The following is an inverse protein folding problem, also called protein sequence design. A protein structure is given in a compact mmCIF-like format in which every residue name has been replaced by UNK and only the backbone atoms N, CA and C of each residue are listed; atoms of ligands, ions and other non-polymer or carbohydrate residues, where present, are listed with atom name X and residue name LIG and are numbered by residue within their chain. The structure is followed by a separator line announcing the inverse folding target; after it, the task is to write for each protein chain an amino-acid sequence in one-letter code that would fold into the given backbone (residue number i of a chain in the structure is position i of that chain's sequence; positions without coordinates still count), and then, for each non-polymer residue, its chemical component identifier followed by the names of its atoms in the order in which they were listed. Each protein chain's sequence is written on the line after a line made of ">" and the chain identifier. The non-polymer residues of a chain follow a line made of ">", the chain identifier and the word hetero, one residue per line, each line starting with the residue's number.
data_IF_333535730062
#
_entry.id   IF_333535730062
#
_cell.length_a   1.000
_cell.length_b   1.000
_cell.length_c   1.000
_cell.angle_alpha   90.00
_cell.angle_beta   90.00
_cell.angle_gamma   90.00
#
_symmetry.space_group_name_H-M   'P 1'
#
loop_
_entity.id
_entity.type
_entity.pdbx_description
1 polymer ?
#
# COMPACT_ATOMS: atom_id res chain seq x y z
N UNK A 1 -27.80 19.30 -78.54
CA UNK A 1 -28.15 18.81 -77.33
C UNK A 1 -27.17 18.58 -76.05
N UNK A 2 -27.17 19.85 -75.14
CA UNK A 2 -26.32 19.66 -74.30
C UNK A 2 -26.82 19.59 -72.66
N UNK A 3 -26.67 18.49 -72.30
CA UNK A 3 -26.86 18.15 -70.92
C UNK A 3 -26.41 18.92 -69.48
N UNK A 4 -26.96 19.62 -69.05
CA UNK A 4 -26.56 20.25 -67.81
C UNK A 4 -26.32 19.36 -66.42
N UNK A 5 -24.90 19.84 -66.57
CA UNK A 5 -24.83 18.79 -64.83
C UNK A 5 -25.20 19.55 -63.80
N UNK A 6 -25.90 18.63 -63.13
CA UNK A 6 -26.12 19.18 -61.49
C UNK A 6 -25.45 20.26 -60.61
N UNK A 7 -25.39 21.34 -60.40
CA UNK A 7 -24.62 21.99 -59.38
C UNK A 7 -23.95 21.85 -58.17
N UNK A 8 -23.07 21.94 -57.68
CA UNK A 8 -22.17 21.79 -56.67
C UNK A 8 -22.99 22.36 -54.97
N UNK A 9 -23.99 22.98 -55.40
CA UNK A 9 -24.58 23.36 -54.32
C UNK A 9 -25.66 22.97 -53.46
N UNK A 10 -26.15 21.81 -54.00
CA UNK A 10 -26.61 20.89 -53.76
C UNK A 10 -26.26 20.01 -52.49
N UNK A 11 -24.82 19.81 -52.30
CA UNK A 11 -24.10 18.77 -51.29
C UNK A 11 -23.84 19.58 -50.01
N UNK A 12 -23.40 20.98 -50.09
CA UNK A 12 -23.06 21.99 -49.19
C UNK A 12 -24.17 22.25 -47.94
N UNK A 13 -25.57 22.46 -48.59
CA UNK A 13 -26.61 22.38 -47.46
C UNK A 13 -26.97 21.22 -46.44
N UNK A 14 -26.60 20.09 -47.12
CA UNK A 14 -26.85 18.55 -45.91
C UNK A 14 -25.62 18.30 -44.87
N UNK A 15 -24.61 19.18 -44.71
CA UNK A 15 -23.19 18.93 -43.96
C UNK A 15 -23.85 19.57 -42.82
N UNK A 16 -24.04 20.66 -42.90
CA UNK A 16 -24.09 21.74 -41.75
C UNK A 16 -24.91 21.26 -40.35
N UNK A 17 -26.35 20.77 -40.73
CA UNK A 17 -26.96 19.82 -39.95
C UNK A 17 -26.61 18.67 -39.01
N UNK A 18 -25.42 18.00 -39.79
CA UNK A 18 -25.08 17.41 -39.54
C UNK A 18 -23.88 17.33 -38.51
N UNK A 19 -23.02 18.73 -38.79
CA UNK A 19 -21.82 18.98 -38.09
C UNK A 19 -22.38 19.42 -36.76
N UNK A 20 -23.95 19.91 -36.66
CA UNK A 20 -23.94 20.82 -35.55
C UNK A 20 -25.10 19.59 -34.55
N UNK A 21 -25.41 18.33 -35.03
CA UNK A 21 -25.90 17.06 -33.72
C UNK A 21 -24.34 16.54 -33.54
N UNK A 22 -23.52 16.35 -34.52
CA UNK A 22 -21.85 15.83 -33.24
C UNK A 22 -21.41 16.41 -32.51
N UNK A 23 -21.59 18.64 -32.74
CA UNK A 23 -21.30 18.80 -31.58
C UNK A 23 -22.00 18.94 -30.80
N UNK A 24 -23.80 18.80 -30.97
CA UNK A 24 -24.49 18.59 -29.88
C UNK A 24 -23.86 17.48 -28.51
N UNK A 25 -23.89 16.07 -29.51
CA UNK A 25 -23.91 14.98 -29.08
C UNK A 25 -22.35 14.57 -28.18
N UNK A 26 -21.42 15.73 -29.00
CA UNK A 26 -20.29 15.73 -28.23
C UNK A 26 -20.29 16.93 -26.75
N UNK A 27 -20.84 17.87 -26.85
CA UNK A 27 -21.16 18.70 -25.59
C UNK A 27 -22.09 17.47 -24.79
N UNK A 28 -22.70 16.88 -25.22
CA UNK A 28 -23.77 16.22 -24.16
C UNK A 28 -22.75 15.42 -23.16
N UNK A 29 -22.03 14.47 -24.00
CA UNK A 29 -21.25 13.67 -23.63
C UNK A 29 -20.55 14.04 -23.11
N UNK A 30 -19.50 15.43 -23.18
CA UNK A 30 -18.59 15.80 -22.22
C UNK A 30 -19.22 16.47 -21.05
N UNK A 31 -20.51 16.88 -20.97
CA UNK A 31 -21.28 17.11 -19.85
C UNK A 31 -22.03 16.53 -19.27
N UNK A 32 -21.89 15.07 -19.70
CA UNK A 32 -22.14 14.25 -18.50
C UNK A 32 -20.79 13.16 -18.33
N UNK A 33 -20.03 13.50 -19.13
CA UNK A 33 -19.05 13.34 -18.13
C UNK A 33 -18.47 13.89 -17.26
N UNK A 34 -18.43 15.25 -17.19
CA UNK A 34 -17.90 15.87 -16.70
C UNK A 34 -19.11 15.72 -14.95
N UNK A 35 -20.77 16.35 -15.03
CA UNK A 35 -21.08 15.85 -13.97
C UNK A 35 -20.79 14.47 -13.68
N UNK A 36 -20.43 13.08 -14.00
CA UNK A 36 -19.67 12.19 -13.17
C UNK A 36 -18.65 12.18 -12.12
N UNK A 37 -18.06 12.87 -13.12
CA UNK A 37 -16.40 13.35 -12.05
C UNK A 37 -17.31 14.11 -11.40
N UNK A 38 -17.67 15.22 -11.16
CA UNK A 38 -18.21 15.83 -9.77
C UNK A 38 -18.53 15.06 -8.67
N UNK A 39 -20.04 13.82 -9.49
CA UNK A 39 -20.83 13.29 -8.67
C UNK A 39 -19.42 12.04 -8.03
N UNK A 40 -18.57 11.50 -8.90
CA UNK A 40 -17.68 10.60 -8.04
C UNK A 40 -17.04 11.34 -6.76
N UNK A 41 -16.31 13.09 -7.09
CA UNK A 41 -15.71 14.00 -6.19
C UNK A 41 -16.57 14.14 -4.96
N UNK A 42 -17.77 14.42 -5.20
CA UNK A 42 -18.69 14.65 -4.45
C UNK A 42 -18.64 13.36 -2.84
N UNK A 43 -19.02 12.23 -3.96
CA UNK A 43 -19.18 11.09 -3.11
C UNK A 43 -17.89 10.30 -2.21
N UNK A 44 -16.74 10.77 -2.79
CA UNK A 44 -15.32 10.56 -2.25
C UNK A 44 -14.81 11.56 -0.88
N UNK A 45 -15.59 13.35 -1.10
CA UNK A 45 -15.55 14.23 -0.26
C UNK A 45 -16.20 13.32 0.73
N UNK A 46 -17.50 12.93 1.07
CA UNK A 46 -18.63 12.61 2.10
C UNK A 46 -17.68 11.30 2.75
N UNK A 47 -17.17 10.02 2.11
CA UNK A 47 -16.29 9.52 2.12
C UNK A 47 -15.68 10.00 3.13
N UNK A 48 -14.33 10.04 3.05
CA UNK A 48 -13.26 10.81 3.78
C UNK A 48 -13.46 11.95 4.74
N UNK A 49 -14.94 12.79 4.41
CA UNK A 49 -15.24 13.34 5.73
C UNK A 49 -15.74 11.70 6.90
N UNK A 50 -16.79 11.21 5.99
CA UNK A 50 -17.42 10.03 7.48
C UNK A 50 -16.51 9.36 8.12
N UNK A 51 -14.96 8.83 7.33
CA UNK A 51 -14.34 7.81 7.82
C UNK A 51 -13.35 9.16 9.08
N UNK A 52 -13.19 9.78 9.10
CA UNK A 52 -12.70 10.97 9.97
C UNK A 52 -11.14 10.61 9.79
N UNK A 53 -11.02 10.10 8.67
CA UNK A 53 -9.51 10.01 8.37
C UNK A 53 -8.26 11.04 8.21
N UNK A 54 -8.77 11.93 8.72
CA UNK A 54 -7.61 13.55 8.89
C UNK A 54 -8.13 14.09 9.91
N UNK A 55 -7.42 14.42 10.91
CA UNK A 55 -7.78 15.68 12.07
C UNK A 55 -7.36 16.87 11.57
N UNK A 56 -8.05 18.22 11.69
CA UNK A 56 -7.54 19.42 11.07
C UNK A 56 -7.05 19.89 12.30
N UNK A 57 -6.29 21.10 11.96
CA UNK A 57 -5.32 22.09 12.37
C UNK A 57 -6.04 22.44 13.50
N UNK A 58 -6.18 22.60 14.96
CA UNK A 58 -6.72 23.32 15.32
C UNK A 58 -7.15 24.45 14.95
N UNK A 59 -8.48 25.15 15.36
CA UNK A 59 -8.68 26.62 14.73
C UNK A 59 -8.35 27.87 16.15
N UNK A 60 -7.69 28.34 15.09
CA UNK A 60 -7.06 29.77 16.69
C UNK A 60 -8.63 30.33 17.28
N UNK A 61 -8.51 30.79 17.98
CA UNK A 61 -9.21 31.58 18.85
C UNK A 61 -10.53 32.70 17.68
N UNK A 62 -9.46 33.20 16.79
CA UNK A 62 -10.37 34.39 16.20
C UNK A 62 -10.97 33.52 14.74
N UNK A 63 -10.75 32.35 14.93
CA UNK A 63 -11.67 32.06 13.39
C UNK A 63 -12.90 31.69 13.79
N UNK A 64 -13.60 32.25 13.06
CA UNK A 64 -15.20 31.33 13.14
C UNK A 64 -15.69 30.29 12.73
N UNK A 65 -16.64 29.98 13.29
CA UNK A 65 -16.87 28.23 12.82
C UNK A 65 -17.18 28.00 11.67
N UNK A 66 -18.24 29.46 10.76
CA UNK A 66 -18.33 28.98 9.34
C UNK A 66 -17.04 28.92 9.09
N UNK A 67 -15.83 29.71 8.50
CA UNK A 67 -14.82 29.66 7.79
C UNK A 67 -14.10 28.34 8.20
N UNK A 68 -13.99 27.78 9.50
CA UNK A 68 -13.83 26.36 9.74
C UNK A 68 -14.04 25.09 8.83
N UNK A 69 -15.41 25.52 8.63
CA UNK A 69 -16.63 24.22 8.55
C UNK A 69 -16.34 24.66 6.76
N UNK A 70 -15.73 26.03 6.02
CA UNK A 70 -15.83 26.01 4.83
C UNK A 70 -14.21 25.29 3.91
N UNK A 71 -13.57 25.79 4.90
CA UNK A 71 -12.23 25.19 4.68
C UNK A 71 -11.89 23.89 4.90
N UNK A 72 -12.69 23.16 5.63
CA UNK A 72 -13.19 21.79 5.62
C UNK A 72 -13.42 21.21 4.46
N UNK A 73 -14.45 21.74 3.71
CA UNK A 73 -15.30 21.01 2.91
C UNK A 73 -14.18 21.54 1.41
N UNK A 74 -13.67 22.65 1.59
CA UNK A 74 -12.66 22.51 0.33
C UNK A 74 -11.56 21.89 0.82
N UNK A 75 -10.77 21.34 1.68
CA UNK A 75 -10.08 20.70 1.64
C UNK A 75 -10.37 19.11 1.13
N UNK A 76 -11.68 18.58 1.69
CA UNK A 76 -12.12 17.22 1.39
C UNK A 76 -12.11 17.27 -0.60
N UNK A 77 -12.82 18.14 -0.57
CA UNK A 77 -13.35 18.72 -2.38
C UNK A 77 -11.38 18.31 -2.99
N UNK A 78 -10.88 19.36 -2.50
CA UNK A 78 -9.52 19.06 -3.22
C UNK A 78 -8.72 17.63 -3.47
N UNK A 79 -8.52 17.16 -1.93
CA UNK A 79 -8.21 16.21 -1.77
C UNK A 79 -9.06 15.07 -2.92
N UNK A 80 -10.68 15.13 -2.72
CA UNK A 80 -11.09 13.97 -3.85
C UNK A 80 -11.15 14.15 -5.21
N UNK A 81 -10.64 15.44 -5.77
CA UNK A 81 -10.25 15.61 -7.13
C UNK A 81 -9.09 14.47 -7.41
N UNK A 82 -7.60 14.77 -6.71
CA UNK A 82 -6.59 14.30 -6.73
C UNK A 82 -6.93 12.66 -7.00
N UNK A 83 -7.92 12.06 -6.00
CA UNK A 83 -7.49 10.77 -5.86
C UNK A 83 -9.27 10.34 -7.34
N UNK A 84 -9.30 11.22 -7.52
CA UNK A 84 -10.10 10.77 -8.96
C UNK A 84 -9.35 10.73 -10.04
N UNK A 85 -8.41 11.44 -9.92
CA UNK A 85 -7.33 11.62 -11.17
C UNK A 85 -6.68 10.70 -10.67
N UNK A 86 -6.12 10.15 -9.80
CA UNK A 86 -5.32 8.74 -9.33
C UNK A 86 -5.76 7.60 -10.26
N UNK A 87 -7.56 7.41 -10.18
CA UNK A 87 -8.19 6.37 -10.68
C UNK A 87 -8.37 7.01 -12.07
N UNK A 88 -8.44 7.58 -12.64
CA UNK A 88 -8.22 7.80 -13.98
C UNK A 88 -7.09 6.75 -14.69
N UNK A 89 -6.29 7.86 -14.01
CA UNK A 89 -4.65 7.38 -14.92
C UNK A 89 -4.54 5.40 -14.29
N UNK A 90 -5.10 4.82 -13.27
CA UNK A 90 -5.02 3.68 -13.26
C UNK A 90 -5.67 3.08 -14.42
N UNK A 91 -7.21 3.58 -14.56
CA UNK A 91 -8.14 3.06 -15.81
C UNK A 91 -7.32 2.84 -17.01
N UNK A 92 -6.55 4.15 -17.21
CA UNK A 92 -5.73 4.22 -18.46
C UNK A 92 -4.79 3.37 -18.74
N UNK A 93 -4.32 3.18 -17.67
CA UNK A 93 -3.05 2.12 -18.22
C UNK A 93 -3.56 0.09 -17.55
N UNK A 94 -4.75 0.60 -17.30
CA UNK A 94 -5.17 -0.95 -16.52
C UNK A 94 -4.99 -2.08 -17.90
N UNK A 95 -5.64 -1.67 -18.89
CA UNK A 95 -5.18 -2.63 -20.57
C UNK A 95 -3.82 -3.24 -20.45
N UNK A 96 -3.33 -2.40 -20.44
CA UNK A 96 -1.64 -2.64 -20.32
C UNK A 96 -0.95 -3.95 -19.51
N UNK A 97 -1.36 -3.14 -18.02
CA UNK A 97 -0.97 -4.03 -16.92
C UNK A 97 -1.50 -5.23 -16.89
N UNK A 98 -2.60 -5.49 -16.74
CA UNK A 98 -3.42 -6.21 -16.71
C UNK A 98 -3.17 -7.79 -17.77
N UNK A 99 -2.96 -7.86 -18.66
CA UNK A 99 -1.82 -8.96 -19.34
C UNK A 99 -0.64 -9.25 -18.44
N UNK A 100 0.08 -8.33 -17.52
CA UNK A 100 1.25 -8.25 -17.48
C UNK A 100 1.25 -9.01 -15.78
N UNK A 101 0.49 -8.53 -15.13
CA UNK A 101 -0.17 -9.01 -14.02
C UNK A 101 -0.61 -10.68 -14.38
N UNK A 102 -1.22 -10.63 -14.78
CA UNK A 102 -1.38 -12.53 -15.54
C UNK A 102 -0.22 -12.81 -15.20
N UNK A 103 0.60 -12.77 -16.13
CA UNK A 103 1.90 -13.39 -16.56
C UNK A 103 2.68 -13.68 -15.72
N UNK A 104 2.66 -12.68 -14.58
CA UNK A 104 3.51 -12.58 -13.38
C UNK A 104 2.79 -13.86 -12.56
N UNK A 105 1.66 -13.90 -12.07
CA UNK A 105 0.61 -14.75 -11.36
C UNK A 105 1.02 -16.02 -12.31
N UNK A 106 0.68 -16.18 -13.54
CA UNK A 106 1.15 -17.44 -14.53
C UNK A 106 2.75 -18.27 -13.73
N UNK A 107 3.70 -17.19 -13.96
CA UNK A 107 5.01 -17.90 -13.55
C UNK A 107 4.79 -18.05 -11.71
N UNK A 108 4.29 -17.59 -11.22
CA UNK A 108 4.30 -18.01 -9.72
C UNK A 108 3.51 -19.23 -9.52
N UNK A 109 2.11 -19.01 -10.33
CA UNK A 109 1.59 -20.59 -10.35
C UNK A 109 2.37 -21.67 -10.38
N UNK A 110 3.24 -21.33 -11.36
CA UNK A 110 4.37 -22.75 -11.69
C UNK A 110 5.81 -22.55 -10.92
N UNK A 111 5.43 -22.02 -9.74
CA UNK A 111 6.92 -21.84 -8.92
C UNK A 111 7.85 -21.20 -9.22
N UNK A 112 7.50 -20.21 -9.87
CA UNK A 112 8.80 -19.50 -10.65
C UNK A 112 8.96 -18.29 -9.62
N UNK A 113 10.12 -17.55 -9.05
CA UNK A 113 10.58 -16.66 -7.83
C UNK A 113 10.64 -15.26 -9.33
N UNK A 114 9.41 -14.05 -8.64
CA UNK A 114 8.80 -12.50 -9.61
C UNK A 114 9.43 -11.85 -8.89
N UNK A 115 10.25 -11.82 -7.94
CA UNK A 115 10.48 -10.77 -7.14
C UNK A 115 10.91 -9.26 -7.72
N UNK A 116 12.06 -9.27 -8.53
CA UNK A 116 12.21 -8.56 -9.44
C UNK A 116 10.86 -7.86 -10.18
N UNK A 117 10.25 -8.47 -10.73
CA UNK A 117 9.23 -8.30 -11.66
C UNK A 117 7.94 -7.66 -10.74
N UNK A 118 8.05 -8.22 -9.33
CA UNK A 118 6.78 -7.64 -8.63
C UNK A 118 7.43 -5.99 -8.65
N UNK A 119 8.31 -5.98 -8.06
CA UNK A 119 8.93 -4.46 -7.53
C UNK A 119 9.05 -3.76 -8.55
N UNK A 120 9.09 -3.99 -10.30
CA UNK A 120 8.97 -3.51 -11.27
C UNK A 120 6.97 -2.90 -11.47
N UNK A 121 6.81 -3.66 -10.86
CA UNK A 121 5.05 -3.49 -10.89
C UNK A 121 4.42 -2.54 -10.09
N UNK A 122 5.48 -2.90 -8.83
CA UNK A 122 5.26 -1.87 -7.39
C UNK A 122 5.37 -0.62 -7.86
N UNK A 123 6.65 -0.17 -8.66
CA UNK A 123 7.05 1.10 -9.32
C UNK A 123 6.02 1.83 -10.01
N UNK A 124 5.72 0.97 -11.15
CA UNK A 124 4.66 1.57 -12.10
C UNK A 124 3.16 1.76 -11.32
N UNK A 125 3.24 0.79 -10.31
CA UNK A 125 1.78 1.42 -9.36
C UNK A 125 2.04 2.63 -8.62
N UNK A 126 2.85 2.71 -7.94
CA UNK A 126 3.83 4.21 -7.32
C UNK A 126 3.28 5.55 -8.10
N UNK A 127 4.29 4.95 -9.35
CA UNK A 127 3.73 6.59 -10.29
C UNK A 127 2.66 6.66 -10.67
N UNK A 128 1.41 5.32 -11.14
CA UNK A 128 0.09 6.14 -11.33
C UNK A 128 -0.66 6.40 -10.20
N UNK A 129 -0.44 6.33 -9.12
CA UNK A 129 -1.09 6.08 -7.62
C UNK A 129 -0.50 7.73 -7.14
N UNK A 130 0.67 8.11 -7.25
CA UNK A 130 1.04 8.71 -6.72
C UNK A 130 2.06 10.30 -7.65
N UNK A 131 2.06 9.88 -8.16
CA UNK A 131 3.15 11.09 -9.60
C UNK A 131 2.06 11.21 -11.00
N UNK A 132 2.31 12.58 -11.54
CA UNK A 132 1.38 12.11 -12.34
C UNK A 132 2.33 12.13 -14.17
N UNK A 133 3.87 11.68 -13.66
CA UNK A 133 5.00 10.88 -14.60
C UNK A 133 4.36 9.79 -15.51
N UNK A 134 3.80 10.09 -16.71
CA UNK A 134 3.42 9.28 -17.37
C UNK A 134 4.36 8.80 -18.43
N UNK A 135 5.04 9.20 -18.65
CA UNK A 135 6.83 8.82 -19.48
C UNK A 135 7.12 7.64 -18.76
N UNK A 136 7.43 8.19 -17.94
CA UNK A 136 8.14 7.23 -16.57
C UNK A 136 7.56 5.90 -16.35
N UNK A 137 6.58 6.52 -16.19
CA UNK A 137 5.38 4.58 -16.26
C UNK A 137 5.39 3.75 -17.51
N UNK A 138 5.25 4.57 -18.46
CA UNK A 138 5.37 4.15 -19.79
C UNK A 138 6.76 3.40 -19.84
N UNK A 139 7.90 4.25 -19.77
CA UNK A 139 9.22 3.47 -20.08
C UNK A 139 9.40 1.98 -18.49
N UNK A 140 8.92 2.12 -17.56
CA UNK A 140 8.98 1.41 -16.46
C UNK A 140 7.87 -0.23 -16.94
N UNK A 141 6.65 0.17 -17.62
CA UNK A 141 6.40 -0.85 -18.63
C UNK A 141 6.72 -1.50 -18.97
N UNK A 142 7.92 -1.01 -20.38
CA UNK A 142 8.39 -1.32 -21.11
C UNK A 142 9.80 -2.01 -20.39
N UNK A 143 10.40 -1.97 -19.09
CA UNK A 143 11.21 -3.04 -18.35
C UNK A 143 10.38 -4.38 -18.04
N UNK A 144 9.32 -3.52 -17.19
CA UNK A 144 8.56 -5.02 -16.89
C UNK A 144 8.44 -6.17 -18.04
N UNK A 145 7.71 -5.71 -18.99
CA UNK A 145 7.97 -6.47 -20.30
C UNK A 145 9.16 -7.20 -20.44
N UNK A 146 10.18 -6.81 -20.44
CA UNK A 146 11.43 -7.38 -20.52
C UNK A 146 11.89 -8.35 -19.71
N UNK A 147 11.57 -8.21 -18.10
CA UNK A 147 11.84 -8.89 -17.39
C UNK A 147 10.96 -10.09 -17.76
N UNK A 148 10.22 -10.19 -17.84
CA UNK A 148 9.47 -11.10 -18.01
C UNK A 148 8.98 -12.04 -19.08
N UNK A 149 9.98 -11.53 -20.12
CA UNK A 149 10.50 -12.21 -21.18
C UNK A 149 11.84 -12.57 -21.36
N UNK A 150 12.36 -12.64 -20.11
CA UNK A 150 14.23 -12.81 -19.86
C UNK A 150 13.95 -13.47 -18.43
N UNK A 151 14.17 -14.72 -18.39
CA UNK A 151 13.81 -15.14 -17.19
C UNK A 151 15.06 -14.92 -16.28
N UNK A 152 16.43 -15.13 -16.72
CA UNK A 152 17.75 -14.40 -16.83
C UNK A 152 18.05 -13.22 -15.64
N UNK A 153 16.70 -12.18 -15.76
CA UNK A 153 16.75 -11.04 -15.42
C UNK A 153 16.62 -10.55 -14.07
N UNK A 154 15.41 -11.89 -13.66
CA UNK A 154 15.28 -12.35 -12.03
C UNK A 154 16.76 -12.51 -11.45
N UNK A 155 16.94 -13.09 -12.03
CA UNK A 155 18.53 -13.45 -11.03
C UNK A 155 19.57 -12.71 -11.31
N UNK A 156 19.63 -11.90 -12.38
CA UNK A 156 20.95 -10.89 -12.53
C UNK A 156 20.68 -10.21 -11.39
N UNK A 157 19.15 -9.53 -11.69
CA UNK A 157 18.39 -8.07 -10.42
C UNK A 157 18.95 -8.32 -8.76
N UNK A 158 18.78 -9.62 -8.65
CA UNK A 158 19.04 -9.87 -7.26
C UNK A 158 20.85 -10.38 -7.32
N UNK A 159 21.31 -10.90 -8.15
CA UNK A 159 22.58 -11.45 -7.96
C UNK A 159 23.76 -10.00 -8.17
N UNK A 160 23.77 -8.84 -9.19
CA UNK A 160 24.00 -7.87 -9.24
C UNK A 160 23.79 -6.75 -8.93
N UNK A 161 24.70 -6.11 -7.90
CA UNK A 161 24.55 -5.41 -7.03
C UNK A 161 25.37 -3.97 -7.86
N UNK A 162 24.51 -3.02 -7.72
CA UNK A 162 24.88 -1.67 -8.94
C UNK A 162 26.46 -1.02 -7.99
N UNK A 163 27.14 -0.31 -8.42
CA UNK A 163 28.39 0.76 -8.05
C UNK A 163 28.05 1.61 -7.40
N UNK A 164 26.81 2.02 -6.44
CA UNK A 164 26.47 2.52 -5.48
C UNK A 164 25.84 1.72 -4.33
N UNK A 165 26.09 0.35 -4.33
CA UNK A 165 26.06 -0.77 -3.37
C UNK A 165 24.71 -1.78 -3.65
N UNK A 166 23.39 -0.63 -4.09
CA UNK A 166 22.32 -0.99 -4.25
C UNK A 166 21.96 -2.44 -5.34
N UNK A 167 20.47 -2.82 -5.45
CA UNK A 167 20.32 -3.83 -6.04
C UNK A 167 19.40 -3.32 -6.73
N UNK A 168 18.15 -4.19 -7.48
CA UNK A 168 17.22 -4.16 -8.81
C UNK A 168 17.51 -3.16 -9.54
N UNK A 169 18.37 -3.42 -10.73
CA UNK A 169 18.22 -2.81 -12.30
C UNK A 169 17.23 -2.60 -12.53
N UNK A 170 16.87 -1.02 -13.04
CA UNK A 170 16.23 -0.43 -13.40
C UNK A 170 14.43 0.14 -12.21
N UNK A 171 14.93 -0.20 -11.23
CA UNK A 171 14.00 0.60 -10.11
C UNK A 171 15.04 1.54 -9.79
N UNK A 172 14.31 2.83 -10.33
CA UNK A 172 14.55 4.05 -10.19
C UNK A 172 14.16 4.97 -9.39
N UNK A 173 13.12 4.60 -8.55
CA UNK A 173 12.63 4.97 -7.02
C UNK A 173 13.07 4.90 -6.32
N UNK A 174 13.94 6.02 -5.21
CA UNK A 174 14.83 5.43 -4.50
C UNK A 174 14.19 4.83 -3.46
N UNK A 175 13.01 5.25 -3.07
CA UNK A 175 12.78 4.39 -1.53
C UNK A 175 12.65 2.73 -2.10
N UNK A 176 11.89 1.98 -3.39
CA UNK A 176 11.47 1.04 -3.94
C UNK A 176 12.87 0.21 -3.96
N UNK A 177 13.88 1.05 -4.44
CA UNK A 177 15.38 0.27 -4.37
C UNK A 177 16.12 0.25 -3.10
N UNK A 178 15.79 1.45 -2.11
CA UNK A 178 16.13 1.12 -1.04
C UNK A 178 15.64 -0.63 0.06
N UNK A 179 14.30 -0.15 -0.21
CA UNK A 179 13.04 -1.74 -0.12
C UNK A 179 13.70 -2.90 -0.30
N UNK A 180 14.09 -3.17 -2.13
CA UNK A 180 14.39 -4.59 -2.79
C UNK A 180 15.86 -4.51 -1.90
N UNK A 181 15.94 -3.51 -1.92
CA UNK A 181 17.70 -3.91 -1.78
C UNK A 181 18.15 -4.32 -0.28
N UNK A 182 17.19 -4.04 1.02
CA UNK A 182 17.00 -4.48 2.22
C UNK A 182 16.15 -5.88 2.31
N UNK A 183 15.49 -6.44 1.37
CA UNK A 183 14.51 -7.15 1.70
C UNK A 183 15.03 -8.42 0.90
N UNK A 184 15.64 -7.98 -0.90
CA UNK A 184 16.07 -9.50 -1.38
C UNK A 184 17.62 -9.41 -1.92
N UNK A 185 18.19 -7.77 -1.91
CA UNK A 185 19.77 -7.58 -1.70
C UNK A 185 20.59 -8.16 -0.56
N UNK A 186 20.40 -7.54 0.45
CA UNK A 186 21.22 -8.22 1.72
C UNK A 186 20.81 -9.52 1.97
N UNK A 187 20.61 -10.05 1.83
CA UNK A 187 20.43 -11.62 2.13
C UNK A 187 21.17 -12.19 3.83
N UNK A 188 20.64 -12.39 4.57
CA UNK A 188 21.17 -13.33 5.81
C UNK A 188 22.53 -14.25 5.35
N UNK A 189 22.27 -14.68 4.49
CA UNK A 189 23.07 -16.03 4.08
C UNK A 189 23.98 -15.84 2.62
N UNK A 190 24.01 -14.88 1.45
CA UNK A 190 24.41 -14.26 0.58
C UNK A 190 25.97 -13.97 0.69
N UNK A 191 27.04 -14.01 -0.60
CA UNK A 191 27.88 -13.24 -0.28
C UNK A 191 27.81 -11.96 0.42
N UNK A 192 29.08 -11.24 0.64
CA UNK A 192 29.31 -10.12 1.31
C UNK A 192 29.41 -9.62 -0.28
N UNK A 193 29.13 -8.11 -0.08
CA UNK A 193 28.63 -6.56 -0.80
C UNK A 193 30.09 -6.71 -1.65
N UNK A 194 29.65 -6.52 -2.71
CA UNK A 194 31.05 -6.10 -3.87
C UNK A 194 31.53 -4.86 -3.64
N UNK A 195 30.43 -3.87 -3.51
CA UNK A 195 30.21 -2.64 -3.55
C UNK A 195 29.97 -2.22 -2.15
N UNK A 196 29.96 -1.17 -1.81
CA UNK A 196 30.00 0.16 -0.22
C UNK A 196 28.80 0.25 -0.63
N UNK A 197 27.80 0.54 0.45
CA UNK A 197 26.58 0.31 0.50
C UNK A 197 25.82 1.94 0.46
N UNK A 198 26.34 2.93 -0.35
CA UNK A 198 26.55 4.34 -0.60
C UNK A 198 24.97 4.58 -0.75
N UNK A 199 24.19 4.12 -1.49
CA UNK A 199 22.25 3.99 -1.40
C UNK A 199 22.36 4.37 -0.20
N UNK A 200 22.59 3.68 1.22
CA UNK A 200 22.04 4.79 2.42
C UNK A 200 23.10 5.44 2.82
N UNK A 201 23.74 6.34 1.99
CA UNK A 201 24.22 7.61 2.62
C UNK A 201 23.46 8.77 2.52
N UNK A 202 22.61 8.42 1.71
CA UNK A 202 21.38 9.30 1.81
C UNK A 202 20.48 9.53 3.68
N UNK A 203 20.57 8.70 4.40
CA UNK A 203 19.79 8.40 5.44
C UNK A 203 20.89 7.97 6.66
N UNK A 204 21.84 7.91 6.43
CA UNK A 204 23.19 7.54 7.44
C UNK A 204 23.48 8.22 8.79
N UNK A 205 22.98 9.43 8.88
CA UNK A 205 23.55 10.46 9.90
C UNK A 205 22.20 10.87 10.82
N UNK A 206 21.44 11.01 11.93
CA UNK A 206 20.28 11.91 12.39
C UNK A 206 19.98 13.03 11.62
N UNK A 207 20.64 13.97 10.79
CA UNK A 207 20.29 15.25 10.36
C UNK A 207 19.86 14.60 8.77
N UNK A 208 20.66 13.68 8.18
CA UNK A 208 19.68 13.33 7.17
C UNK A 208 18.57 12.41 7.16
N UNK A 209 18.38 11.91 7.85
CA UNK A 209 17.62 10.92 8.32
C UNK A 209 16.52 12.22 8.92
N UNK A 210 16.33 12.92 9.40
CA UNK A 210 15.23 13.80 9.52
C UNK A 210 14.69 15.24 8.45
N UNK A 211 15.87 15.20 7.54
CA UNK A 211 15.47 15.61 6.59
C UNK A 211 14.66 15.00 5.48
N UNK A 212 15.11 13.68 5.06
CA UNK A 212 14.53 12.86 4.19
C UNK A 212 12.97 12.35 5.14
N UNK A 213 13.08 12.06 6.32
CA UNK A 213 11.57 11.77 6.73
C UNK A 213 10.51 12.76 6.91
N UNK A 214 11.23 14.14 7.37
CA UNK A 214 10.14 15.17 7.57
C UNK A 214 9.88 15.70 6.25
N UNK A 215 11.00 15.53 4.67
CA UNK A 215 9.98 15.85 3.36
C UNK A 215 9.33 14.74 3.26
N UNK A 216 9.37 13.51 3.55
CA UNK A 216 8.25 12.78 3.00
C UNK A 216 7.12 13.03 3.74
N UNK A 217 7.31 13.55 5.11
CA UNK A 217 6.14 13.53 6.23
C UNK A 217 5.49 14.63 6.00
N UNK A 218 5.61 16.21 5.25
CA UNK A 218 4.74 16.67 4.99
C UNK A 218 4.40 17.16 3.62
N UNK A 219 3.24 16.74 2.82
CA UNK A 219 3.14 16.57 1.61
C UNK A 219 2.05 17.45 1.27
N UNK A 220 2.40 18.54 0.33
CA UNK A 220 2.00 19.63 -0.11
C UNK A 220 0.92 19.00 -1.75
N UNK A 221 0.53 17.92 -1.47
CA UNK A 221 0.14 17.19 -2.34
C UNK A 221 -1.60 17.35 -2.95
N UNK A 222 -2.45 18.64 -2.45
CA UNK A 222 -3.44 19.37 -2.58
C UNK A 222 -2.64 20.34 -4.29
N UNK A 223 -1.42 21.21 -3.96
CA UNK A 223 -0.98 22.20 -4.54
C UNK A 223 0.46 21.57 -5.90
N UNK A 224 0.43 20.39 -5.92
CA UNK A 224 1.16 19.36 -6.84
C UNK A 224 1.15 18.61 -7.23
N UNK A 225 -0.20 17.59 -6.96
CA UNK A 225 -0.82 16.22 -7.33
C UNK A 225 0.27 14.89 -7.06
N UNK A 226 1.62 15.36 -6.28
CA UNK A 226 2.74 14.36 -5.92
C UNK A 226 2.39 13.84 -4.54
N UNK A 227 2.03 12.34 -4.50
CA UNK A 227 1.87 12.10 -2.87
C UNK A 227 2.89 11.28 -2.81
N UNK A 228 3.96 11.24 -1.32
CA UNK A 228 5.00 10.42 -1.32
C UNK A 228 4.31 9.83 -0.06
N UNK A 229 3.31 9.09 -0.04
CA UNK A 229 2.86 8.32 1.15
C UNK A 229 3.57 6.69 1.43
N UNK A 230 4.10 6.76 0.00
CA UNK A 230 4.73 5.16 0.32
C UNK A 230 6.73 5.42 0.16
N UNK A 231 6.78 6.24 0.04
CA UNK A 231 8.48 7.00 0.04
C UNK A 231 8.09 7.38 2.24
N UNK A 232 7.35 7.71 2.50
CA UNK A 232 7.58 7.73 4.42
C UNK A 232 7.70 6.42 5.01
N UNK A 233 6.66 5.63 4.42
CA UNK A 233 5.90 4.50 5.14
C UNK A 233 7.68 3.36 5.15
N UNK A 234 7.83 2.73 3.61
CA UNK A 234 8.78 2.16 3.09
C UNK A 234 10.04 2.59 3.46
N UNK A 235 10.14 3.82 3.56
CA UNK A 235 11.71 4.19 3.87
C UNK A 235 11.78 4.30 5.67
N UNK A 236 11.11 4.53 6.62
CA UNK A 236 10.80 4.10 7.73
C UNK A 236 11.12 2.44 7.82
N UNK A 237 9.86 1.82 7.18
CA UNK A 237 10.06 0.64 7.70
C UNK A 237 11.40 -0.44 6.96
N UNK A 238 11.90 -0.11 6.05
CA UNK A 238 13.21 -0.32 5.79
C UNK A 238 14.18 -0.03 6.64
N UNK A 239 14.49 1.04 7.02
CA UNK A 239 15.48 1.81 8.21
C UNK A 239 15.25 0.90 9.37
N UNK A 240 14.32 0.90 10.00
CA UNK A 240 13.65 0.32 11.59
C UNK A 240 14.18 -0.99 11.13
N UNK A 241 14.35 -1.79 9.99
CA UNK A 241 14.72 -3.01 9.97
C UNK A 241 16.43 -3.36 10.25
N UNK A 242 16.79 -2.12 9.49
CA UNK A 242 18.69 -2.09 9.44
C UNK A 242 18.81 -1.72 10.40
N UNK A 243 18.25 -1.07 11.34
CA UNK A 243 18.67 -0.61 12.75
C UNK A 243 18.24 -1.46 13.52
N UNK A 244 17.22 -1.99 13.19
CA UNK A 244 16.71 -2.78 15.13
C UNK A 244 16.55 -4.34 14.35
N UNK A 245 16.09 -4.64 13.12
CA UNK A 245 16.74 -6.42 12.65
C UNK A 245 18.40 -7.12 12.90
N UNK A 246 18.23 -8.27 12.75
CA UNK A 246 19.96 -8.74 12.75
C UNK A 246 20.21 -8.95 11.63
N UNK A 247 19.86 -8.19 10.46
CA UNK A 247 21.06 -8.17 9.22
C UNK A 247 22.05 -7.70 9.43
N UNK A 248 23.06 -8.34 9.18
CA UNK A 248 24.67 -7.48 8.83
C UNK A 248 24.82 -7.38 8.08
N UNK A 249 24.36 -6.28 7.80
CA UNK A 249 25.08 -5.02 6.40
C UNK A 249 26.38 -4.67 6.21
N UNK A 250 27.22 -4.73 7.26
CA UNK A 250 29.20 -4.31 7.30
C UNK A 250 28.80 -2.66 7.04
N UNK A 251 27.61 -2.24 6.74
CA UNK A 251 27.74 -0.58 7.00
C UNK A 251 27.62 -0.17 8.45
N UNK A 252 28.62 1.09 8.34
CA UNK A 252 28.34 1.49 9.33
C UNK A 252 27.35 2.86 9.60
N UNK A 253 26.45 2.81 10.18
CA UNK A 253 25.82 3.94 10.63
C UNK A 253 26.10 4.74 11.53
N UNK A 254 25.50 6.46 11.91
CA UNK A 254 26.05 6.88 12.70
C UNK A 254 24.98 6.09 14.44
N UNK A 255 25.88 6.16 15.87
CA UNK A 255 25.47 5.39 16.82
C UNK A 255 24.06 5.96 17.36
N UNK A 256 24.27 7.45 16.95
CA UNK A 256 22.63 8.03 17.42
C UNK A 256 21.83 7.95 16.45
N UNK A 257 21.63 6.87 15.61
CA UNK A 257 20.52 7.21 14.34
C UNK A 257 19.20 6.52 15.13
N UNK A 258 19.28 5.55 15.32
CA UNK A 258 18.59 4.50 16.42
C UNK A 258 17.05 5.43 16.70
N UNK A 259 18.35 6.60 17.84
CA UNK A 259 17.66 7.49 18.81
C UNK A 259 16.87 8.33 18.12
N UNK A 260 17.74 8.85 17.05
CA UNK A 260 16.80 10.15 16.04
C UNK A 260 15.64 9.38 15.63
N UNK A 261 15.55 8.25 14.68
CA UNK A 261 13.95 7.30 14.67
C UNK A 261 13.55 7.45 15.48
N UNK A 262 13.61 6.96 16.68
CA UNK A 262 12.75 6.83 17.55
C UNK A 262 11.61 8.22 17.93
N UNK A 263 12.53 9.05 18.08
CA UNK A 263 12.57 10.46 18.18
C UNK A 263 11.25 11.20 17.36
N UNK A 264 11.84 10.94 16.12
CA UNK A 264 11.12 11.35 14.70
C UNK A 264 9.47 10.58 14.98
N UNK A 265 9.89 9.08 15.06
CA UNK A 265 8.53 8.03 15.59
C UNK A 265 7.66 9.47 16.72
N UNK A 266 8.27 9.35 17.44
CA UNK A 266 7.59 9.58 18.92
C UNK A 266 6.82 11.54 18.20
N UNK A 267 7.63 12.01 17.78
CA UNK A 267 7.16 13.75 16.74
C UNK A 267 5.98 13.06 15.90
N UNK A 268 6.06 12.05 14.73
CA UNK A 268 5.55 11.71 14.06
C UNK A 268 3.69 11.76 14.31
N UNK A 269 3.82 10.86 15.43
CA UNK A 269 2.85 10.11 16.38
C UNK A 269 1.77 11.19 16.19
N UNK A 270 0.08 10.92 15.85
CA UNK A 270 -1.19 12.24 16.06
C UNK A 270 -1.03 12.24 17.42
N UNK A 271 -1.41 12.82 18.31
CA UNK A 271 -1.80 12.91 19.72
C UNK A 271 -3.12 12.65 19.53
N UNK A 272 -4.44 12.84 18.81
CA UNK A 272 -5.64 12.40 19.14
C UNK A 272 -5.65 11.09 18.34
N UNK A 273 -5.08 10.46 17.75
CA UNK A 273 -5.55 9.14 17.32
C UNK A 273 -4.85 8.64 18.08
N UNK A 274 -3.58 8.58 17.88
CA UNK A 274 -2.15 7.35 18.36
C UNK A 274 -1.55 6.81 16.79
N UNK A 275 -2.16 7.54 15.50
CA UNK A 275 -2.09 6.98 14.86
C UNK A 275 -0.64 7.41 14.23
N UNK A 276 0.09 7.19 13.14
CA UNK A 276 0.79 7.96 12.15
C UNK A 276 -0.12 8.11 10.41
N UNK A 277 0.64 8.67 10.64
CA UNK A 277 0.14 8.94 8.57
C UNK A 277 1.02 10.03 7.93
N UNK A 278 0.28 10.54 6.44
CA UNK A 278 1.24 11.64 6.08
C UNK A 278 0.31 13.06 6.86
N UNK A 279 1.18 14.19 6.75
CA UNK A 279 0.53 15.58 6.94
C UNK A 279 -0.08 16.00 5.79
N UNK A 280 -0.86 16.62 5.14
CA UNK A 280 -1.01 17.15 4.04
C UNK A 280 -1.15 18.44 4.11
N UNK A 281 -0.35 19.29 3.84
CA UNK A 281 -0.39 20.81 3.25
C UNK A 281 -1.50 21.27 2.30
N UNK A 282 -2.60 22.02 2.91
CA UNK A 282 -3.79 22.41 2.21
C UNK A 282 -3.19 23.76 1.14
N UNK A 283 -4.01 24.57 0.52
CA UNK A 283 -3.96 25.34 -0.21
C UNK A 283 -3.51 26.86 0.71
N UNK A 284 -4.00 26.81 1.94
CA UNK A 284 -3.74 27.99 2.78
C UNK A 284 -2.74 27.81 3.47
N UNK A 285 -1.89 26.41 3.73
CA UNK A 285 -0.33 26.41 4.23
C UNK A 285 -1.18 25.84 5.92
N UNK A 286 -2.46 24.98 5.73
CA UNK A 286 -2.39 24.28 7.35
C UNK A 286 -2.12 23.15 7.39
N UNK A 287 -1.87 22.27 7.96
CA UNK A 287 -1.28 21.12 7.81
C UNK A 287 -2.88 19.64 8.31
N UNK A 288 -3.00 18.78 7.70
CA UNK A 288 -4.25 17.73 7.83
C UNK A 288 -2.97 16.80 8.85
N UNK A 289 -3.67 15.95 9.70
CA UNK A 289 -2.72 14.76 9.50
C UNK A 289 -3.65 13.60 9.42
N UNK A 290 -3.16 13.04 8.79
CA UNK A 290 -4.08 11.87 8.00
C UNK A 290 -3.97 10.57 9.62
N UNK A 291 -4.78 9.88 9.08
CA UNK A 291 -4.52 8.45 9.67
C UNK A 291 -4.52 7.39 8.94
N UNK A 292 -3.48 6.46 9.17
CA UNK A 292 -2.91 5.42 7.96
C UNK A 292 -2.66 4.36 8.91
N UNK A 293 -3.50 3.16 8.74
CA UNK A 293 -3.35 2.08 9.33
C UNK A 293 -2.01 1.61 9.02
N UNK A 294 -2.07 1.26 7.66
CA UNK A 294 -0.74 0.44 7.23
C UNK A 294 0.88 1.31 8.10
N UNK A 295 0.96 2.53 7.65
CA UNK A 295 1.79 3.06 8.70
C UNK A 295 2.06 2.77 9.99
N UNK A 296 1.07 3.12 10.39
CA UNK A 296 0.46 2.41 11.85
C UNK A 296 1.13 0.97 12.36
N UNK A 297 0.53 0.08 11.55
CA UNK A 297 0.79 -1.04 11.59
C UNK A 297 3.01 -1.32 11.34
N UNK A 298 3.20 -0.68 10.38
CA UNK A 298 5.26 -0.76 10.53
C UNK A 298 5.34 -0.35 11.48
N UNK A 299 5.06 0.90 12.27
CA UNK A 299 5.68 1.92 13.13
C UNK A 299 5.46 0.84 14.33
N UNK A 300 4.34 0.32 14.98
CA UNK A 300 3.96 -0.51 16.24
C UNK A 300 4.51 -1.91 15.65
N UNK A 301 5.07 -2.51 14.40
CA UNK A 301 5.42 -3.70 14.22
C UNK A 301 6.76 -3.52 14.18
N UNK A 302 7.38 -2.73 13.90
CA UNK A 302 8.99 -2.42 13.46
C UNK A 302 9.65 -2.11 14.78
N UNK A 303 8.76 -1.53 15.40
CA UNK A 303 9.44 -1.09 16.97
C UNK A 303 9.24 -2.19 18.09
N UNK A 304 8.69 -3.61 17.16
CA UNK A 304 7.98 -4.21 18.66
C UNK A 304 7.24 -4.05 19.89
N UNK A 305 6.13 -2.54 19.22
CA UNK A 305 5.07 -2.79 19.90
C UNK A 305 5.68 -1.51 21.20
N UNK A 306 6.79 -0.99 21.20
CA UNK A 306 7.80 -0.28 21.74
C UNK A 306 7.59 1.08 21.55
N UNK A 307 6.24 1.75 21.55
CA UNK A 307 5.24 3.11 20.91
C UNK A 307 4.49 3.37 21.98
N UNK A 308 4.40 4.89 22.34
CA UNK A 308 3.34 5.70 23.28
C UNK A 308 1.95 5.84 22.73
N UNK A 309 1.27 5.46 23.60
CA UNK A 309 -0.26 5.38 23.45
C UNK A 309 -1.31 4.31 23.03
N UNK A 310 -0.45 2.95 23.02
CA UNK A 310 -0.77 1.76 22.69
C UNK A 310 -2.31 1.69 22.85
N UNK A 311 -2.90 1.83 24.03
CA UNK A 311 -4.22 1.79 24.17
C UNK A 311 -5.02 2.59 23.21
N UNK A 312 -4.53 3.88 22.93
CA UNK A 312 -5.22 4.79 22.12
C UNK A 312 -5.95 4.20 20.60
N UNK A 313 -4.00 3.98 19.92
CA UNK A 313 -3.84 3.06 18.65
C UNK A 313 -5.04 2.03 18.63
N UNK A 314 -5.00 1.15 19.18
CA UNK A 314 -6.18 0.01 19.61
C UNK A 314 -7.57 0.46 19.82
N UNK A 315 -7.96 1.58 20.37
CA UNK A 315 -9.45 2.03 20.38
C UNK A 315 -9.63 2.45 19.03
N UNK A 316 -8.46 3.40 18.54
CA UNK A 316 -8.79 3.98 17.38
C UNK A 316 -8.79 3.23 15.84
N UNK A 317 -8.19 1.89 16.20
CA UNK A 317 -7.93 0.91 15.21
C UNK A 317 -10.01 0.46 15.31
N UNK A 318 -10.18 0.22 16.13
CA UNK A 318 -11.73 -0.42 16.42
C UNK A 318 -12.88 0.60 15.42
N UNK A 319 -12.25 2.16 16.00
CA UNK A 319 -13.74 2.97 15.12
C UNK A 319 -13.27 2.39 14.23
N UNK A 320 -11.97 2.49 13.08
CA UNK A 320 -12.47 2.47 11.61
C UNK A 320 -12.88 1.06 11.35
N UNK A 321 -13.40 -0.03 11.94
CA UNK A 321 -13.97 -1.35 11.49
C UNK A 321 -14.23 -1.27 10.33
N UNK A 322 -15.01 -0.46 9.59
CA UNK A 322 -16.05 0.03 8.26
C UNK A 322 -15.43 0.73 7.55
N UNK A 323 -14.01 1.51 8.55
CA UNK A 323 -13.33 2.42 6.68
C UNK A 323 -12.55 1.40 6.19
N UNK A 324 -12.45 1.82 4.70
CA UNK A 324 -11.48 1.56 3.55
C UNK A 324 -9.89 1.86 3.87
N UNK A 325 -9.00 1.53 3.93
CA UNK A 325 -7.57 1.47 3.92
C UNK A 325 -7.09 2.57 2.44
N UNK A 326 -5.97 3.50 2.64
CA UNK A 326 -5.35 3.03 3.89
C UNK A 326 -5.59 3.80 5.22
N UNK A 327 -6.67 4.48 5.36
CA UNK A 327 -7.32 4.84 7.24
C UNK A 327 -7.94 3.97 7.96
N UNK A 328 -8.66 2.94 7.00
CA UNK A 328 -9.18 1.75 8.25
C UNK A 328 -8.64 0.13 7.67
N UNK A 329 -9.63 -0.99 8.02
CA UNK A 329 -9.12 -2.10 7.95
C UNK A 329 -10.28 -3.06 7.30
N UNK A 330 -10.67 -2.06 5.81
CA UNK A 330 -11.47 -2.67 5.12
C UNK A 330 -10.90 -2.60 3.91
N UNK A 331 -10.87 -3.50 2.36
CA UNK A 331 -10.61 -3.21 1.50
C UNK A 331 -12.34 -3.36 0.32
N UNK A 332 -11.91 -2.27 -0.56
CA UNK A 332 -13.72 -2.13 -0.76
C UNK A 332 -14.63 -2.69 -0.06
N UNK A 333 -15.02 -2.52 1.08
CA UNK A 333 -15.78 -2.45 2.07
C UNK A 333 -15.48 -4.02 2.58
N UNK A 334 -15.00 -5.07 2.28
CA UNK A 334 -14.74 -5.76 3.08
C UNK A 334 -13.10 -6.74 3.56
N UNK A 335 -13.26 -7.66 4.15
CA UNK A 335 -11.89 -8.01 5.12
C UNK A 335 -11.00 -8.40 3.71
N UNK A 336 -9.83 -8.32 4.43
CA UNK A 336 -8.43 -9.00 3.58
C UNK A 336 -7.45 -9.39 4.27
N UNK A 337 -6.67 -10.60 4.00
CA UNK A 337 -5.92 -11.15 5.00
C UNK A 337 -4.20 -10.26 5.27
N UNK A 338 -4.16 -9.86 4.25
CA UNK A 338 -3.12 -8.42 4.67
C UNK A 338 -3.59 -7.83 5.44
N UNK A 339 -4.21 -6.89 4.98
CA UNK A 339 -4.90 -5.57 6.38
C UNK A 339 -5.09 -6.75 7.92
N UNK A 340 -6.22 -7.89 7.60
CA UNK A 340 -6.32 -8.67 8.96
C UNK A 340 -5.30 -8.97 9.91
N UNK A 341 -4.02 -9.21 9.09
CA UNK A 341 -2.28 -9.48 9.60
C UNK A 341 -2.13 -8.55 10.07
N UNK A 342 -2.29 -7.30 9.66
CA UNK A 342 -1.62 -5.93 10.38
C UNK A 342 -2.55 -5.83 11.53
N UNK A 343 -3.90 -5.66 11.39
CA UNK A 343 -4.85 -5.47 12.32
C UNK A 343 -4.42 -6.46 13.25
N UNK A 344 -4.58 -7.99 13.69
CA UNK A 344 -4.11 -8.91 14.32
C UNK A 344 -3.11 -8.22 15.51
N UNK A 345 -1.85 -8.41 14.66
CA UNK A 345 -0.55 -7.90 14.70
C UNK A 345 -0.63 -6.65 15.93
N UNK A 346 -1.16 -5.16 15.24
CA UNK A 346 -1.67 -4.01 16.42
C UNK A 346 -1.93 -4.68 17.53
N UNK A 347 -3.40 -5.26 17.62
CA UNK A 347 -4.04 -6.04 18.71
C UNK A 347 -3.01 -6.62 19.76
N UNK A 348 -2.43 -7.58 18.89
CA UNK A 348 -1.68 -8.44 19.98
C UNK A 348 -0.53 -7.28 20.62
N UNK A 349 0.21 -6.30 20.16
CA UNK A 349 1.52 -6.12 20.61
C UNK A 349 0.60 -4.19 21.51
N UNK A 350 -0.40 -4.23 21.37
CA UNK A 350 -1.06 -3.30 22.16
C UNK A 350 -1.70 -4.06 23.46
N UNK A 351 -1.68 -5.28 23.39
CA UNK A 351 -3.09 -6.05 24.42
C UNK A 351 -2.98 -5.93 25.70
N UNK A 352 -1.48 -5.78 26.48
CA UNK A 352 -1.62 -5.68 27.81
C UNK A 352 -1.98 -3.93 28.20
N UNK A 353 -2.29 -3.20 27.48
CA UNK A 353 -2.66 -1.90 27.99
C UNK A 353 -3.99 -1.73 27.83
N UNK A 354 -4.92 -2.71 27.06
CA UNK A 354 -6.29 -2.69 26.49
C UNK A 354 -7.09 -3.15 27.96
N UNK A 355 -7.94 -2.01 28.08
CA UNK A 355 -9.12 -2.52 29.09
C UNK A 355 -9.87 -3.45 28.95
N UNK A 356 -11.33 -4.35 29.63
CA UNK A 356 -12.23 -5.66 29.21
C UNK A 356 -12.71 -4.73 28.51
N UNK A 357 -12.92 -3.53 28.08
CA UNK A 357 -14.07 -3.43 27.18
C UNK A 357 -13.83 -3.39 25.74
N UNK A 358 -12.46 -2.65 25.61
CA UNK A 358 -11.56 -2.84 24.84
C UNK A 358 -11.18 -4.05 23.64
N UNK A 359 -10.92 -4.93 24.64
CA UNK A 359 -10.51 -6.06 24.34
C UNK A 359 -11.85 -7.32 24.40
N UNK A 360 -12.82 -6.84 24.69
CA UNK A 360 -14.05 -7.35 24.04
C UNK A 360 -14.34 -7.22 22.29
N UNK A 361 -14.50 -5.89 22.36
CA UNK A 361 -14.24 -5.55 21.03
C UNK A 361 -13.59 -6.08 20.03
N UNK A 362 -12.15 -6.20 20.10
CA UNK A 362 -11.10 -7.25 19.81
C UNK A 362 -11.24 -8.14 19.30
N UNK A 363 -11.83 -9.04 20.22
CA UNK A 363 -11.96 -10.18 20.07
C UNK A 363 -13.40 -10.49 19.25
N UNK A 364 -14.53 -9.52 19.18
CA UNK A 364 -15.17 -9.55 17.92
C UNK A 364 -14.99 -9.13 16.93
N UNK A 365 -14.01 -8.98 16.69
CA UNK A 365 -13.50 -8.48 15.45
C UNK A 365 -12.30 -9.10 15.11
N UNK A 366 -11.33 -9.71 15.64
CA UNK A 366 -11.00 -10.68 15.32
C UNK A 366 -11.65 -11.80 15.10
N UNK A 367 -12.37 -12.04 15.36
CA UNK A 367 -13.72 -13.50 15.69
C UNK A 367 -13.85 -13.33 14.04
N UNK A 368 -14.44 -12.02 13.71
CA UNK A 368 -15.07 -11.77 12.47
C UNK A 368 -14.13 -11.99 10.92
N UNK A 369 -12.95 -11.41 11.31
CA UNK A 369 -11.93 -11.81 10.51
C UNK A 369 -11.17 -13.03 10.16
N UNK A 370 -11.27 -13.46 11.54
CA UNK A 370 -11.07 -15.18 11.18
C UNK A 370 -12.16 -15.89 10.22
N UNK A 371 -13.42 -16.13 10.62
CA UNK A 371 -14.29 -16.07 10.11
C UNK A 371 -14.95 -15.83 8.40
N UNK A 372 -14.72 -14.53 7.80
CA UNK A 372 -14.13 -14.18 7.02
C UNK A 372 -12.71 -14.98 6.08
N UNK A 373 -11.62 -15.11 6.45
CA UNK A 373 -10.56 -15.94 5.98
C UNK A 373 -10.83 -17.67 5.59
N UNK A 374 -11.83 -17.98 6.75
CA UNK A 374 -11.83 -19.17 6.60
C UNK A 374 -13.17 -19.46 5.46
N UNK A 375 -14.13 -19.02 5.56
CA UNK A 375 -15.37 -18.95 4.79
C UNK A 375 -15.42 -18.33 3.36
N UNK A 376 -14.40 -17.13 3.23
CA UNK A 376 -14.47 -16.57 1.72
C UNK A 376 -13.01 -16.27 1.28
N UNK A 377 -11.98 -16.46 2.14
CA UNK A 377 -10.62 -16.31 1.40
C UNK A 377 -9.96 -17.56 1.11
N UNK A 378 -9.72 -18.91 1.83
CA UNK A 378 -9.14 -19.91 2.27
C UNK A 378 -9.99 -21.20 1.44
N UNK A 379 -9.60 -21.67 0.08
CA UNK A 379 -10.43 -22.06 -0.33
C UNK A 379 -10.34 -23.62 -0.50
N UNK A 380 -10.96 -24.69 -1.11
CA UNK A 380 -11.33 -26.16 -0.91
C UNK A 380 -9.81 -26.97 -0.56
N UNK A 381 -9.15 -26.49 -1.43
CA UNK A 381 -7.77 -26.97 -2.13
C UNK A 381 -6.27 -26.45 -1.39
N UNK A 382 -7.12 -25.54 -0.49
CA UNK A 382 -6.48 -24.97 0.45
C UNK A 382 -5.38 -23.86 0.31
N UNK A 383 -5.80 -23.19 -0.97
CA UNK A 383 -5.53 -21.77 -1.59
C UNK A 383 -5.94 -20.65 -1.17
N UNK A 384 -5.61 -19.83 -0.79
CA UNK A 384 -6.40 -18.35 -0.81
C UNK A 384 -6.50 -17.65 -1.42
N UNK A 385 -7.84 -16.67 -1.72
CA UNK A 385 -8.21 -16.12 -2.68
C UNK A 385 -7.06 -14.93 -2.93
N UNK A 386 -6.80 -14.33 -4.17
CA UNK A 386 -5.66 -13.62 -4.07
C UNK A 386 -6.88 -11.95 -4.21
N UNK A 387 -5.99 -10.86 -3.86
CA UNK A 387 -7.06 -9.73 -3.57
C UNK A 387 -6.13 -8.87 -4.60
N UNK A 388 -6.74 -7.72 -4.75
CA UNK A 388 -6.06 -6.62 -5.35
C UNK A 388 -5.10 -5.93 -4.77
N UNK A 389 -4.89 -6.51 -3.35
CA UNK A 389 -3.99 -5.45 -2.39
C UNK A 389 -3.16 -6.50 -2.43
N UNK A 390 -3.05 -7.56 -2.61
CA UNK A 390 -2.05 -8.94 -2.26
C UNK A 390 -1.30 -9.01 -3.73
N UNK A 391 -1.75 -8.37 -4.74
CA UNK A 391 -0.85 -8.43 -6.21
C UNK A 391 -0.75 -9.70 -6.57
N UNK A 392 -0.15 -10.84 -6.03
CA UNK A 392 -0.11 -12.13 -6.27
C UNK A 392 -0.26 -13.39 -5.41
N UNK A 393 -0.37 -14.56 -6.01
CA UNK A 393 -0.83 -15.70 -4.95
C UNK A 393 0.70 -16.01 -4.27
N UNK A 394 1.53 -15.65 -4.15
CA UNK A 394 2.90 -15.75 -3.06
C UNK A 394 2.04 -14.65 -2.48
N UNK A 395 1.63 -13.55 -2.17
CA UNK A 395 1.47 -12.55 -1.04
C UNK A 395 0.01 -13.29 -0.39
N UNK A 396 -0.90 -13.41 -1.17
CA UNK A 396 -1.85 -13.81 -1.03
C UNK A 396 -1.98 -15.20 0.15
N UNK A 397 -0.63 -15.96 -0.41
CA UNK A 397 -0.47 -17.48 1.05
C UNK A 397 0.19 -16.98 2.28
N UNK A 398 1.58 -16.17 1.90
CA UNK A 398 1.90 -15.44 2.88
C UNK A 398 1.39 -14.44 4.03
N UNK A 399 0.34 -13.41 3.02
CA UNK A 399 -0.43 -13.08 4.49
C UNK A 399 -1.63 -13.59 5.21
N UNK A 400 -2.15 -14.14 4.21
CA UNK A 400 -3.42 -15.43 4.88
C UNK A 400 -2.89 -16.67 5.97
N UNK A 401 -1.69 -17.16 5.40
CA UNK A 401 -1.03 -18.11 6.68
C UNK A 401 -0.49 -16.73 7.77
N UNK A 402 0.08 -15.81 7.46
CA UNK A 402 0.90 -14.58 8.72
C UNK A 402 -0.45 -14.50 9.81
N UNK A 403 -1.81 -14.12 9.04
CA UNK A 403 -2.91 -13.85 9.57
C UNK A 403 -3.25 -14.94 10.48
N UNK A 404 -3.61 -15.84 9.98
CA UNK A 404 -3.87 -17.32 10.98
C UNK A 404 -2.78 -17.62 12.17
N UNK A 405 -1.43 -16.92 12.01
CA UNK A 405 -0.33 -17.49 12.93
C UNK A 405 -0.78 -16.51 14.13
N UNK A 406 -0.58 -14.96 13.68
CA UNK A 406 -1.00 -13.84 14.54
C UNK A 406 -2.05 -13.71 15.48
N UNK A 407 -3.36 -14.73 14.87
CA UNK A 407 -4.11 -15.11 15.52
C UNK A 407 -4.23 -16.01 16.36
N UNK A 408 -3.27 -16.80 16.28
CA UNK A 408 -3.21 -17.81 17.24
C UNK A 408 -3.83 -18.92 16.48
N UNK A 409 -4.58 -18.95 15.91
CA UNK A 409 -5.30 -20.27 15.09
C UNK A 409 -4.89 -21.59 15.33
N UNK A 410 -3.23 -21.76 14.58
CA UNK A 410 -2.78 -23.27 14.41
C UNK A 410 -2.03 -23.33 15.75
N UNK A 411 -1.86 -22.42 16.77
CA UNK A 411 -1.03 -22.89 18.33
C UNK A 411 -1.78 -22.28 19.24
N UNK A 412 -1.95 -22.68 19.96
CA UNK A 412 -3.02 -22.46 21.21
C UNK A 412 -2.20 -21.49 21.88
N UNK A 413 -0.92 -22.02 22.32
CA UNK A 413 0.10 -21.03 23.39
C UNK A 413 -0.04 -20.00 22.30
N UNK A 414 0.47 -19.44 21.36
CA UNK A 414 0.29 -18.28 20.77
C UNK A 414 -1.05 -17.18 20.63
N UNK A 415 -2.19 -18.09 21.07
CA UNK A 415 -3.49 -17.31 21.04
C UNK A 415 -3.99 -16.21 22.34
N UNK A 416 -3.65 -15.17 21.86
CA UNK A 416 -4.06 -13.94 23.31
C UNK A 416 -5.01 -13.41 23.48
N UNK A 417 -6.69 -13.76 22.46
CA UNK A 417 -7.32 -13.51 22.45
C UNK A 417 -8.74 -13.69 23.21
N UNK A 418 -8.69 -15.64 22.82
CA UNK A 418 -9.60 -16.40 23.23
C UNK A 418 -9.42 -17.71 24.02
N UNK A 419 -10.04 -18.47 24.50
CA UNK A 419 -9.83 -19.31 24.82
C UNK A 419 -10.38 -20.72 24.00
N UNK A 420 -11.22 -20.42 22.88
CA UNK A 420 -11.45 -21.33 21.90
C UNK A 420 -10.59 -22.13 21.58
N UNK A 421 -11.28 -23.47 21.57
CA UNK A 421 -10.55 -24.35 20.84
C UNK A 421 -10.80 -24.44 19.58
N UNK A 422 -9.77 -24.16 18.01
CA UNK A 422 -10.09 -24.91 16.94
C UNK A 422 -9.44 -26.21 16.26
N UNK A 423 -10.40 -26.98 16.68
CA UNK A 423 -9.88 -28.29 15.86
C UNK A 423 -9.61 -29.01 15.12
N UNK A 424 -10.10 -27.83 13.95
CA UNK A 424 -10.09 -28.10 12.89
C UNK A 424 -8.39 -27.71 12.05
N UNK A 425 -8.07 -26.39 13.39
CA UNK A 425 -6.34 -26.18 12.63
C UNK A 425 -5.36 -26.58 12.30
N UNK A 426 -5.24 -27.85 12.66
CA UNK A 426 -4.82 -29.03 11.88
C UNK A 426 -4.95 -29.20 10.92
N UNK A 427 -5.84 -29.95 10.37
CA UNK A 427 -6.59 -30.20 9.00
C UNK A 427 -6.43 -28.72 7.95
N UNK A 428 -6.69 -27.68 8.19
CA UNK A 428 -6.29 -26.47 7.71
C UNK A 428 -4.92 -26.38 7.23
N UNK A 429 -4.20 -26.07 8.35
CA UNK A 429 -3.11 -26.29 8.13
C UNK A 429 -2.21 -27.11 7.24
N UNK A 430 -2.34 -28.42 7.04
CA UNK A 430 -1.98 -29.91 6.29
C UNK A 430 -2.31 -29.71 4.76
N UNK A 431 -3.70 -28.95 4.93
CA UNK A 431 -4.52 -28.79 3.24
C UNK A 431 -3.62 -27.51 2.90
N UNK A 432 -3.61 -26.38 3.42
CA UNK A 432 -2.78 -25.48 2.90
C UNK A 432 -0.93 -25.44 2.73
N UNK A 433 -0.36 -26.39 3.40
CA UNK A 433 1.24 -27.10 3.00
C UNK A 433 0.94 -28.01 1.98
N UNK A 434 -0.01 -28.59 1.65
CA UNK A 434 0.00 -29.79 0.61
C UNK A 434 -0.02 -28.57 -0.82
N UNK A 435 -1.00 -27.79 -0.47
CA UNK A 435 -1.15 -27.40 -1.79
C UNK A 435 0.43 -26.32 -2.02
N UNK A 436 0.89 -25.59 -1.20
CA UNK A 436 2.02 -25.02 -0.96
C UNK A 436 3.39 -25.74 -2.29
N UNK A 437 3.40 -26.96 -1.47
CA UNK A 437 3.87 -28.07 -1.98
C UNK A 437 3.67 -28.30 -3.66
N UNK A 438 2.65 -28.77 -3.92
CA UNK A 438 1.98 -29.01 -5.14
C UNK A 438 2.21 -27.23 -5.97
N UNK A 439 2.34 -26.23 -5.52
CA UNK A 439 2.80 -25.27 -6.16
C UNK A 439 4.27 -25.19 -6.33
N UNK A 440 5.15 -25.23 -5.18
CA UNK A 440 6.31 -25.11 -5.39
C UNK A 440 6.74 -23.89 -4.56
N UNK A 441 8.13 -23.82 -3.82
CA UNK A 441 8.62 -22.79 -3.41
C UNK A 441 9.53 -22.17 -3.43
N UNK A 442 9.61 -21.70 -4.70
CA UNK A 442 10.97 -21.31 -5.62
C UNK A 442 10.54 -19.46 -4.98
N UNK A 443 9.47 -19.23 -4.97
CA UNK A 443 8.88 -17.80 -4.87
C UNK A 443 8.99 -17.80 -2.94
N UNK A 444 9.78 -16.79 -2.82
CA UNK A 444 10.40 -16.18 -1.34
C UNK A 444 8.72 -16.31 -0.18
N UNK A 445 7.50 -15.40 -0.91
CA UNK A 445 6.87 -15.00 -0.23
C UNK A 445 5.72 -16.57 0.34
N UNK A 446 5.89 -17.64 -0.41
CA UNK A 446 5.40 -18.40 -1.06
C UNK A 446 6.24 -19.51 0.34
N UNK A 447 7.43 -19.42 0.22
CA UNK A 447 8.47 -20.10 0.73
C UNK A 447 8.58 -19.48 2.59
N UNK A 448 8.26 -18.30 2.37
CA UNK A 448 7.81 -18.14 4.13
C UNK A 448 6.60 -18.24 4.81
N UNK A 449 5.46 -18.34 3.87
CA UNK A 449 3.96 -18.64 4.45
C UNK A 449 4.23 -20.57 4.96
N UNK A 450 5.10 -21.45 4.01
CA UNK A 450 5.37 -22.47 4.65
C UNK A 450 6.61 -22.64 5.45
N UNK A 451 7.31 -22.19 5.39
CA UNK A 451 8.43 -22.07 6.84
C UNK A 451 7.17 -21.27 8.38
N UNK A 452 6.40 -20.90 8.06
CA UNK A 452 5.25 -20.20 9.21
C UNK A 452 4.85 -21.46 9.89
N UNK A 453 4.17 -22.15 8.69
CA UNK A 453 3.47 -23.09 9.11
C UNK A 453 4.13 -24.56 9.54
N UNK A 454 5.23 -24.56 9.34
CA UNK A 454 6.32 -25.91 9.97
C UNK A 454 6.45 -25.46 11.05
N UNK A 455 6.77 -24.14 11.36
CA UNK A 455 6.98 -23.26 13.23
C UNK A 455 5.76 -23.31 13.57
N UNK A 456 4.48 -23.39 13.22
CA UNK A 456 3.41 -23.77 14.15
C UNK A 456 3.02 -24.52 14.54
N UNK A 457 3.70 -26.47 13.91
CA UNK A 457 3.54 -27.58 14.30
C UNK A 457 3.94 -27.45 16.02
#
# INVERSE_FOLDING_TARGET
>A
MRTKSPTSQQVRSKRKPLLIWLLLILLLALSTYAARVQLERAFIAVEIYRSHAFTPPPVGSNESMLHWHMANAQFYWDFSAIRVAREARLKLFNPELKPLVKEIARHQAAGEGMQYSMHLYRQIRWRLNFTPDLDATRSDIATLRQSLNQPDLQKQAADQQASDGSWGMGINVWYLRLYYSVEDGLKSTGPPPQYPLRFLDRINTPAKLDQQLDTDLHNDFIQTGTFNREELDETFSALARLLYGHKQTGYTFDPALGDALRQFVARWQNSDTGFWGQWVIDRQGRVWKMDDMAMTFHVVSDLHGQVERRKMIAQRLLQLDRVNFPAGIRFNGEYENHLNMDVVKILRLTWPDLDESTRQQARAEISQMLDWCLTKSLQPDGSFKVSELDDTTGDAFNYGVSFLNEAGYFKRADRFWTDQDFPESNAIRDRIEAKLKSIGLNDPDMKDAFDQLQASK
#
